data_IF_311087811571
#
_entry.id   IF_311087811571
#
_cell.length_a   1.000
_cell.length_b   1.000
_cell.length_c   1.000
_cell.angle_alpha   90.00
_cell.angle_beta   90.00
_cell.angle_gamma   90.00
#
_symmetry.space_group_name_H-M   'P 1'
#
loop_
_entity.id
_entity.type
_entity.pdbx_description
1 polymer ?
#
# COMPACT_ATOMS: atom_id res chain seq x y z
N UNK A 1 12.06 39.86 16.45
CA UNK A 1 10.90 40.26 15.67
C UNK A 1 11.44 40.07 14.05
N UNK A 2 10.80 39.03 13.80
CA UNK A 2 10.91 38.55 12.52
C UNK A 2 9.34 38.15 12.13
N UNK A 3 9.37 38.57 10.53
CA UNK A 3 8.16 38.61 9.69
C UNK A 3 7.23 37.48 9.72
N UNK A 4 5.90 37.29 10.15
CA UNK A 4 5.12 36.06 10.31
C UNK A 4 4.36 37.03 8.98
N UNK A 5 4.83 36.13 7.87
CA UNK A 5 3.91 36.39 6.81
C UNK A 5 2.69 35.51 7.00
N UNK A 6 1.80 35.94 6.77
CA UNK A 6 -0.05 35.77 7.27
C UNK A 6 -0.12 34.51 5.82
N UNK A 7 -1.22 33.66 6.99
CA UNK A 7 -1.21 32.61 6.41
C UNK A 7 -1.99 32.66 4.77
N UNK A 8 -1.97 33.44 4.28
CA UNK A 8 -2.73 34.04 2.70
C UNK A 8 -1.47 34.22 1.90
N UNK A 9 -0.19 34.41 2.87
CA UNK A 9 1.25 34.61 1.51
C UNK A 9 1.72 33.25 1.14
N UNK A 10 1.15 32.66 2.64
CA UNK A 10 2.19 31.27 2.27
C UNK A 10 0.80 30.49 1.17
N UNK A 11 -0.33 30.76 1.42
CA UNK A 11 -1.18 29.85 0.46
C UNK A 11 -0.69 30.20 -1.18
N UNK A 12 -0.86 31.72 -1.24
CA UNK A 12 -0.10 32.27 -2.25
C UNK A 12 1.08 31.22 -3.17
N UNK A 13 2.41 31.26 -2.13
CA UNK A 13 3.15 30.63 -2.80
C UNK A 13 2.90 29.04 -3.25
N UNK A 14 2.00 28.45 -2.00
CA UNK A 14 1.83 27.03 -2.17
C UNK A 14 1.16 27.17 -3.91
N UNK A 15 0.20 27.77 -3.95
CA UNK A 15 -1.12 27.90 -5.35
C UNK A 15 0.25 28.50 -6.52
N UNK A 16 1.25 28.97 -6.51
CA UNK A 16 2.30 29.34 -7.52
C UNK A 16 2.99 28.27 -7.38
N UNK A 17 3.44 27.54 -6.89
CA UNK A 17 4.34 26.34 -6.69
C UNK A 17 3.81 25.57 -7.18
N UNK A 18 2.44 25.12 -7.05
CA UNK A 18 1.71 24.03 -7.61
C UNK A 18 0.92 24.16 -9.20
N UNK A 19 0.83 25.52 -9.19
CA UNK A 19 0.77 25.88 -10.38
C UNK A 19 2.15 25.72 -11.20
N UNK A 20 3.32 25.70 -11.04
CA UNK A 20 4.32 25.58 -11.88
C UNK A 20 4.30 24.30 -12.21
N UNK A 21 4.34 23.51 -11.27
CA UNK A 21 4.48 22.20 -11.17
C UNK A 21 3.26 21.13 -12.25
N UNK A 22 2.28 21.54 -11.95
CA UNK A 22 0.93 21.21 -13.01
C UNK A 22 1.61 21.16 -14.24
N UNK A 23 2.00 22.51 -14.87
CA UNK A 23 2.02 23.00 -16.18
C UNK A 23 3.32 22.09 -16.33
N UNK A 24 3.93 21.92 -15.64
CA UNK A 24 5.66 21.04 -16.27
C UNK A 24 4.96 19.17 -16.21
N UNK A 25 3.92 18.86 -15.51
CA UNK A 25 3.34 17.29 -15.03
C UNK A 25 2.42 17.57 -16.70
N UNK A 26 1.65 18.62 -16.94
CA UNK A 26 0.75 18.40 -18.50
C UNK A 26 1.55 18.35 -19.28
N UNK A 27 3.09 19.00 -19.29
CA UNK A 27 3.80 19.13 -20.34
C UNK A 27 4.23 17.53 -20.82
N UNK A 28 4.73 17.00 -19.58
CA UNK A 28 5.16 16.09 -19.54
C UNK A 28 4.20 14.61 -20.01
N UNK A 29 3.51 14.91 -19.66
CA UNK A 29 1.88 13.49 -19.60
C UNK A 29 1.74 13.92 -21.29
N UNK A 30 1.52 15.33 -21.47
CA UNK A 30 1.36 15.35 -22.90
C UNK A 30 2.44 14.94 -24.27
N UNK A 31 3.52 14.88 -23.68
CA UNK A 31 3.91 14.42 -24.98
C UNK A 31 4.99 13.01 -24.58
N UNK A 32 4.41 12.32 -24.01
CA UNK A 32 4.56 11.11 -23.85
C UNK A 32 5.72 10.51 -24.18
N UNK A 33 6.30 11.30 -23.39
CA UNK A 33 8.09 10.61 -23.35
C UNK A 33 8.18 10.44 -21.89
N UNK A 34 8.23 11.41 -21.17
CA UNK A 34 8.14 10.88 -19.31
C UNK A 34 7.11 10.75 -18.74
N UNK A 35 6.39 10.20 -18.30
CA UNK A 35 5.52 9.51 -17.87
C UNK A 35 5.87 8.79 -16.46
N UNK A 36 6.76 8.78 -15.92
CA UNK A 36 7.05 8.57 -15.04
C UNK A 36 7.22 9.99 -13.69
N UNK A 37 7.78 11.19 -14.80
CA UNK A 37 8.30 12.42 -14.46
C UNK A 37 6.92 13.12 -14.03
N UNK A 38 5.52 12.91 -15.02
CA UNK A 38 4.66 13.65 -15.12
C UNK A 38 3.76 13.32 -13.84
N UNK A 39 4.29 12.37 -13.42
CA UNK A 39 3.20 11.35 -12.34
C UNK A 39 3.95 12.07 -10.61
N UNK A 40 5.30 11.78 -11.20
CA UNK A 40 6.04 12.45 -9.89
C UNK A 40 5.36 13.87 -9.36
N UNK A 41 5.78 14.84 -10.52
CA UNK A 41 5.46 15.93 -10.45
C UNK A 41 4.14 16.02 -10.10
N UNK A 42 2.69 15.60 -10.58
CA UNK A 42 1.29 15.12 -9.66
C UNK A 42 1.72 15.11 -8.62
N UNK A 43 2.09 14.16 -8.08
CA UNK A 43 2.24 13.51 -6.67
C UNK A 43 3.13 15.08 -5.72
N UNK A 44 3.54 15.84 -6.61
CA UNK A 44 4.21 16.70 -5.54
C UNK A 44 3.70 18.12 -5.17
N UNK A 45 2.50 18.84 -6.44
CA UNK A 45 1.80 19.40 -6.74
C UNK A 45 0.58 18.98 -5.81
N UNK A 46 0.05 17.72 -5.31
CA UNK A 46 -0.95 17.57 -4.49
C UNK A 46 -0.21 17.67 -2.75
N UNK A 47 0.75 17.17 -2.74
CA UNK A 47 1.31 17.69 -1.25
C UNK A 47 1.04 18.82 -1.03
N UNK A 48 1.86 20.10 -2.02
CA UNK A 48 2.24 21.35 -1.58
C UNK A 48 0.27 21.68 -1.22
N UNK A 49 -0.31 21.35 -2.33
CA UNK A 49 -1.80 22.09 -1.75
C UNK A 49 -2.39 21.22 -0.55
N UNK A 50 -2.38 20.13 0.00
CA UNK A 50 -2.73 19.49 1.09
C UNK A 50 -1.77 19.96 2.43
N UNK A 51 -0.84 19.99 2.09
CA UNK A 51 0.14 21.31 3.24
C UNK A 51 -0.33 22.26 3.37
N UNK A 52 -1.00 23.11 2.53
CA UNK A 52 -1.19 24.49 2.43
C UNK A 52 -2.64 24.67 3.25
N UNK A 53 -3.67 23.66 2.88
CA UNK A 53 -4.79 23.40 3.84
C UNK A 53 -4.37 23.35 5.04
N UNK A 54 -3.87 22.56 5.36
CA UNK A 54 -3.53 21.51 6.94
C UNK A 54 -3.10 22.97 7.49
N UNK A 55 -1.92 23.68 6.97
CA UNK A 55 -1.51 25.25 7.42
C UNK A 55 -2.37 26.13 7.67
N UNK A 56 -3.28 26.43 6.69
CA UNK A 56 -4.50 27.53 6.94
C UNK A 56 -5.89 26.94 7.85
N UNK A 57 -5.87 25.64 8.03
CA UNK A 57 -6.93 25.37 8.94
C UNK A 57 -6.17 25.03 10.69
N UNK A 58 -4.90 24.61 10.74
CA UNK A 58 -4.31 24.76 12.15
C UNK A 58 -4.21 26.55 12.54
N UNK A 59 -4.02 27.27 11.74
CA UNK A 59 -4.28 28.79 11.62
C UNK A 59 -5.25 29.08 12.20
N UNK A 60 -7.07 28.52 12.33
CA UNK A 60 -7.83 28.98 12.14
C UNK A 60 -8.60 29.93 11.06
N UNK A 61 -7.67 29.49 9.85
CA UNK A 61 -8.66 29.96 8.62
C UNK A 61 -9.03 29.03 7.55
N UNK A 62 -10.39 28.79 8.60
CA UNK A 62 -10.93 27.75 7.57
C UNK A 62 -11.62 27.74 6.16
N UNK A 63 -12.09 29.31 6.34
CA UNK A 63 -12.26 29.73 4.93
C UNK A 63 -11.19 29.69 3.77
N UNK A 64 -9.76 30.40 3.63
CA UNK A 64 -8.89 29.78 2.99
C UNK A 64 -8.59 28.58 2.58
N UNK A 65 -8.44 27.39 4.01
CA UNK A 65 -8.32 26.33 3.42
C UNK A 65 -9.65 25.45 2.47
N UNK A 66 -10.31 25.87 2.82
CA UNK A 66 -11.70 25.59 2.04
C UNK A 66 -11.61 25.88 0.47
N UNK A 67 -11.66 27.51 0.47
CA UNK A 67 -11.06 27.92 -0.75
C UNK A 67 -9.94 27.21 -1.69
N UNK A 68 -8.53 27.12 -1.38
CA UNK A 68 -7.44 26.24 -1.72
C UNK A 68 -8.11 24.48 -2.43
N UNK A 69 -8.44 24.43 -1.34
CA UNK A 69 -9.29 22.75 -1.28
C UNK A 69 -10.47 23.02 -3.36
N UNK A 70 -11.07 23.82 -3.00
CA UNK A 70 -12.26 24.29 -4.09
C UNK A 70 -11.51 24.43 -5.24
N UNK A 71 -10.81 25.32 -5.19
CA UNK A 71 -9.65 25.29 -6.42
C UNK A 71 -8.62 24.32 -6.78
N UNK A 72 -8.19 23.54 -5.81
CA UNK A 72 -7.24 22.38 -6.11
C UNK A 72 -8.36 21.29 -6.84
N UNK A 73 -9.44 21.05 -6.50
CA UNK A 73 -10.63 20.38 -6.93
C UNK A 73 -11.29 20.73 -8.34
N UNK A 74 -10.87 22.04 -9.09
CA UNK A 74 -11.79 22.68 -9.87
C UNK A 74 -13.59 22.71 -9.67
N UNK A 75 -13.88 23.15 -8.55
CA UNK A 75 -14.94 23.23 -8.39
C UNK A 75 -15.19 24.90 -8.23
N UNK A 76 -14.28 25.55 -8.71
CA UNK A 76 -14.47 26.88 -8.93
C UNK A 76 -13.91 27.20 -10.34
N UNK A 77 -14.36 28.12 -11.26
CA UNK A 77 -13.74 28.72 -12.66
C UNK A 77 -12.37 28.70 -13.17
N UNK A 78 -11.25 28.43 -12.11
CA UNK A 78 -9.86 28.47 -12.35
C UNK A 78 -9.82 26.99 -12.79
N UNK A 79 -8.57 26.95 -13.35
CA UNK A 79 -7.85 26.39 -14.01
C UNK A 79 -7.23 24.82 -12.83
N UNK A 80 -7.50 24.04 -13.23
CA UNK A 80 -7.52 22.74 -12.63
C UNK A 80 -6.08 22.43 -12.26
N UNK A 81 -5.50 22.15 -11.18
CA UNK A 81 -4.32 21.09 -11.06
C UNK A 81 -4.08 20.01 -11.55
N UNK A 82 -3.39 19.74 -12.02
CA UNK A 82 -2.73 18.19 -12.83
C UNK A 82 -2.37 17.31 -11.73
N UNK A 83 -3.86 17.04 -10.94
CA UNK A 83 -3.60 16.20 -9.60
C UNK A 83 -3.73 14.68 -10.56
N UNK A 84 -3.45 13.61 -9.74
CA UNK A 84 -3.67 12.27 -9.93
C UNK A 84 -4.49 12.25 -9.77
N UNK A 85 -5.51 10.95 -10.18
CA UNK A 85 -6.43 10.87 -9.23
C UNK A 85 -6.96 10.35 -7.48
N UNK A 86 -6.14 9.65 -7.35
CA UNK A 86 -5.94 9.56 -6.00
C UNK A 86 -5.75 10.64 -4.98
N UNK A 87 -4.91 11.41 -5.46
CA UNK A 87 -4.58 12.71 -4.92
C UNK A 87 -6.42 13.46 -4.79
N UNK A 88 -6.57 13.56 -6.16
CA UNK A 88 -7.94 14.00 -6.11
C UNK A 88 -8.95 13.44 -5.03
N UNK A 89 -9.17 11.85 -4.94
CA UNK A 89 -9.92 11.53 -3.96
C UNK A 89 -9.64 12.06 -2.98
N UNK A 90 -8.44 12.22 -2.50
CA UNK A 90 -7.78 12.44 -0.65
C UNK A 90 -7.77 13.99 -0.60
N UNK A 91 -7.99 14.79 -1.42
CA UNK A 91 -7.96 16.19 -1.47
C UNK A 91 -9.98 16.76 -1.16
N UNK A 92 -10.66 15.73 -1.84
CA UNK A 92 -12.15 15.77 -1.94
C UNK A 92 -12.37 15.37 -0.21
N UNK A 93 -11.62 14.74 0.22
CA UNK A 93 -12.34 14.03 1.93
C UNK A 93 -11.50 15.47 2.76
N UNK A 94 -10.51 15.71 2.33
CA UNK A 94 -10.35 16.82 3.09
C UNK A 94 -11.35 18.12 2.98
N UNK A 95 -11.11 18.48 1.64
CA UNK A 95 -12.18 19.69 1.99
C UNK A 95 -13.91 19.39 2.22
N UNK A 96 -14.37 17.70 2.58
CA UNK A 96 -15.58 17.60 3.46
C UNK A 96 -15.58 17.55 4.31
N UNK A 97 -13.68 17.35 5.27
CA UNK A 97 -13.70 17.35 6.67
C UNK A 97 -13.26 19.37 6.93
N UNK A 98 -12.54 19.91 5.93
CA UNK A 98 -12.72 21.31 6.12
C UNK A 98 -13.61 21.87 6.39
N UNK A 99 -14.65 21.37 5.93
CA UNK A 99 -16.07 22.07 6.09
C UNK A 99 -16.58 21.96 7.47
N UNK A 100 -16.38 21.00 8.26
CA UNK A 100 -16.71 20.65 9.73
C UNK A 100 -15.97 21.86 10.92
N UNK A 101 -16.33 21.86 11.77
CA UNK A 101 -15.48 22.70 13.20
C UNK A 101 -14.50 21.63 13.97
N UNK A 102 -13.32 22.21 13.76
CA UNK A 102 -12.01 21.81 13.88
C UNK A 102 -11.55 19.89 13.11
N UNK A 103 -11.85 19.98 12.48
CA UNK A 103 -11.88 18.20 12.22
C UNK A 103 -10.50 18.35 11.55
N UNK A 104 -10.04 19.21 10.76
CA UNK A 104 -8.42 19.13 10.31
C UNK A 104 -7.47 19.03 11.63
N UNK A 105 -7.64 19.98 12.29
CA UNK A 105 -6.75 20.17 13.54
C UNK A 105 -6.04 18.60 14.18
N UNK A 106 -6.71 17.14 13.76
CA UNK A 106 -6.00 16.17 14.74
C UNK A 106 -5.74 15.19 13.47
N UNK A 107 -5.48 15.94 12.19
CA UNK A 107 -5.06 14.63 10.98
C UNK A 107 -3.71 14.91 10.33
N UNK A 108 -2.72 15.22 10.99
CA UNK A 108 -1.45 15.57 10.82
C UNK A 108 -0.72 14.47 9.48
N UNK A 109 -1.22 13.53 9.35
CA UNK A 109 -1.23 12.22 8.25
C UNK A 109 -1.80 12.69 7.12
N UNK A 110 -2.77 13.81 7.02
CA UNK A 110 -3.19 14.38 5.71
C UNK A 110 -2.30 14.43 4.65
N UNK A 111 -0.84 15.04 4.84
CA UNK A 111 -0.08 15.51 3.40
C UNK A 111 0.14 13.88 3.02
N UNK A 112 0.34 13.08 3.52
CA UNK A 112 0.66 12.21 3.58
C UNK A 112 -0.03 11.05 2.59
N UNK A 113 -1.47 10.47 2.85
CA UNK A 113 -2.31 10.35 2.18
C UNK A 113 -2.76 10.60 0.93
N UNK A 114 -2.93 12.44 1.45
CA UNK A 114 -3.14 13.27 -0.16
C UNK A 114 -2.04 12.67 -1.40
N UNK A 115 -0.75 11.91 -0.97
CA UNK A 115 0.56 11.95 -2.38
C UNK A 115 0.79 10.56 -2.29
N UNK A 116 0.33 10.15 -1.28
CA UNK A 116 0.55 8.20 -1.37
C UNK A 116 -0.92 7.66 -1.83
N UNK A 117 -0.81 6.52 -1.68
CA UNK A 117 -2.05 5.22 -2.15
C UNK A 117 -2.05 4.98 -1.03
N UNK A 118 -2.02 5.57 0.11
CA UNK A 118 -2.77 5.26 1.62
C UNK A 118 -4.26 5.99 1.48
N UNK A 119 -5.05 4.81 1.33
CA UNK A 119 -6.59 5.08 1.81
C UNK A 119 -7.21 5.61 3.06
N UNK A 120 -8.17 6.46 2.57
CA UNK A 120 -8.50 7.09 3.81
C UNK A 120 -9.68 6.37 4.95
N UNK A 121 -9.36 5.93 6.24
CA UNK A 121 -10.55 5.25 7.10
C UNK A 121 -11.48 6.46 7.52
N UNK A 122 -12.30 6.41 7.62
CA UNK A 122 -13.32 6.93 8.59
C UNK A 122 -13.42 6.53 9.93
N UNK A 123 -12.79 7.35 11.39
CA UNK A 123 -13.48 6.69 12.40
C UNK A 123 -14.79 6.34 12.91
N UNK A 124 -15.16 5.31 13.70
CA UNK A 124 -16.85 5.35 14.15
C UNK A 124 -17.33 6.28 14.61
N UNK A 125 -16.61 7.17 15.11
CA UNK A 125 -16.77 8.75 15.20
C UNK A 125 -17.44 9.68 14.43
N UNK A 126 -17.15 9.17 13.35
CA UNK A 126 -17.78 9.92 12.01
C UNK A 126 -19.35 10.33 11.67
N UNK A 127 -19.96 11.53 11.74
CA UNK A 127 -21.24 11.53 11.19
C UNK A 127 -21.58 10.77 9.78
N UNK A 128 -22.42 10.07 10.25
CA UNK A 128 -23.00 9.49 8.93
C UNK A 128 -23.13 9.92 7.71
N UNK A 129 -23.81 11.46 8.00
CA UNK A 129 -24.16 12.37 5.98
C UNK A 129 -22.92 12.37 5.87
N UNK A 130 -21.87 12.65 6.49
CA UNK A 130 -19.94 12.69 5.86
C UNK A 130 -19.71 11.56 5.17
N UNK A 131 -20.11 9.93 5.49
CA UNK A 131 -19.69 8.72 4.67
C UNK A 131 -20.66 8.55 3.76
N UNK A 132 -22.10 9.20 3.78
CA UNK A 132 -22.38 9.48 2.38
C UNK A 132 -22.28 10.22 1.42
N UNK A 133 -22.16 11.54 1.80
CA UNK A 133 -21.50 12.16 0.69
C UNK A 133 -20.09 12.05 0.38
N UNK A 134 -19.27 11.51 1.32
CA UNK A 134 -18.05 10.66 0.73
C UNK A 134 -18.15 9.93 -0.29
N UNK A 135 -19.36 9.05 -0.34
CA UNK A 135 -20.18 7.56 -1.25
C UNK A 135 -20.06 8.20 -2.41
N UNK A 136 -21.25 9.06 -2.41
CA UNK A 136 -21.62 9.64 -3.27
C UNK A 136 -20.54 10.39 -4.40
N UNK A 137 -19.51 10.63 -3.93
CA UNK A 137 -18.30 11.34 -4.44
C UNK A 137 -17.15 10.63 -5.00
N UNK A 138 -17.01 9.27 -4.24
CA UNK A 138 -16.25 7.89 -4.48
C UNK A 138 -17.11 7.39 -5.35
N UNK A 139 -18.37 6.95 -5.63
CA UNK A 139 -19.12 6.51 -6.55
C UNK A 139 -19.46 7.43 -7.98
N UNK A 140 -19.64 8.69 -8.02
CA UNK A 140 -19.59 9.61 -8.92
C UNK A 140 -17.44 9.54 -9.73
N UNK A 141 -16.47 9.42 -9.03
CA UNK A 141 -15.26 9.05 -9.15
C UNK A 141 -15.12 7.96 -9.70
N UNK A 142 -15.50 6.82 -9.35
CA UNK A 142 -15.64 5.61 -10.58
C UNK A 142 -16.61 5.39 -11.95
N UNK A 143 -17.74 6.40 -11.48
CA UNK A 143 -18.04 6.66 -13.37
C UNK A 143 -17.10 7.53 -13.90
N UNK A 144 -16.55 8.46 -13.68
CA UNK A 144 -15.50 9.16 -14.35
C UNK A 144 -14.41 8.42 -14.78
N UNK A 145 -13.68 7.77 -13.56
CA UNK A 145 -12.61 6.29 -14.41
C UNK A 145 -13.41 5.86 -15.66
N UNK A 146 -14.49 5.27 -15.13
CA UNK A 146 -14.98 4.44 -16.26
C UNK A 146 -15.32 4.91 -17.45
N UNK A 147 -15.47 6.05 -17.25
CA UNK A 147 -15.78 7.32 -18.83
C UNK A 147 -14.46 7.31 -19.44
N UNK A 148 -13.48 7.45 -18.36
CA UNK A 148 -11.81 7.54 -19.35
C UNK A 148 -11.20 6.32 -19.81
N UNK A 149 -12.07 4.92 -19.31
CA UNK A 149 -11.39 3.70 -20.06
C UNK A 149 -11.30 4.02 -21.79
N UNK A 150 -12.13 4.54 -22.52
CA UNK A 150 -12.14 4.72 -23.53
C UNK A 150 -11.15 5.65 -24.43
N UNK A 151 -10.20 6.54 -23.43
CA UNK A 151 -10.04 7.64 -23.81
C UNK A 151 -8.62 7.75 -22.63
N UNK A 152 -7.99 7.30 -22.41
CA UNK A 152 -6.83 6.92 -21.75
C UNK A 152 -5.50 5.89 -22.58
N UNK A 153 -4.42 6.35 -22.74
CA UNK A 153 -3.77 5.28 -22.84
C UNK A 153 -2.23 4.24 -22.64
N UNK A 154 -3.08 4.65 -21.21
CA UNK A 154 -2.61 3.80 -19.82
C UNK A 154 -3.20 3.01 -18.91
N UNK A 155 -3.61 1.40 -19.34
CA UNK A 155 -4.74 0.42 -18.74
C UNK A 155 -4.47 0.36 -16.99
N UNK A 156 -2.72 0.31 -17.11
CA UNK A 156 -2.10 0.43 -15.78
C UNK A 156 -2.83 0.93 -14.75
N UNK A 157 -2.64 2.10 -14.93
CA UNK A 157 -2.78 3.58 -14.44
C UNK A 157 -4.89 3.40 -14.10
N UNK A 158 -5.37 3.15 -15.06
CA UNK A 158 -6.72 3.03 -15.04
C UNK A 158 -7.03 1.99 -13.80
N UNK A 159 -6.61 0.68 -13.57
CA UNK A 159 -6.68 0.05 -12.81
C UNK A 159 -6.26 -0.13 -11.62
N UNK A 160 -5.10 1.03 -11.30
CA UNK A 160 -4.51 1.36 -9.76
C UNK A 160 -5.88 2.18 -9.29
N UNK A 161 -5.82 3.10 -9.74
CA UNK A 161 -7.18 3.98 -9.62
C UNK A 161 -8.50 3.59 -9.08
N UNK A 162 -9.12 2.86 -10.19
CA UNK A 162 -10.37 2.28 -9.95
C UNK A 162 -10.50 1.32 -8.31
N UNK A 163 -9.12 0.60 -7.91
CA UNK A 163 -8.73 -0.35 -7.49
C UNK A 163 -8.57 0.80 -5.96
N UNK A 164 -7.83 1.12 -6.01
CA UNK A 164 -7.98 2.23 -4.66
C UNK A 164 -9.00 3.35 -4.55
N UNK A 165 -10.22 3.57 -5.49
CA UNK A 165 -11.31 4.40 -5.41
C UNK A 165 -12.17 3.01 -4.73
N UNK A 166 -12.05 2.26 -5.49
CA UNK A 166 -12.85 0.84 -4.25
C UNK A 166 -12.67 0.71 -3.00
N UNK A 167 -11.16 0.62 -3.20
CA UNK A 167 -10.72 0.41 -1.08
C UNK A 167 -10.93 1.41 -0.23
N UNK A 168 -11.59 2.77 -0.98
CA UNK A 168 -11.80 3.89 0.07
C UNK A 168 -12.74 3.70 -0.22
N UNK A 169 -14.18 3.06 -0.67
CA UNK A 169 -15.34 3.05 -0.36
C UNK A 169 -15.57 2.04 0.54
N UNK A 170 -14.69 0.96 0.53
CA UNK A 170 -14.51 -0.25 0.99
C UNK A 170 -14.72 0.35 2.77
N UNK A 171 -13.74 1.26 2.61
CA UNK A 171 -12.96 1.92 4.11
C UNK A 171 -13.98 2.85 4.79
N UNK A 172 -14.73 3.53 3.82
CA UNK A 172 -15.87 4.36 4.24
C UNK A 172 -16.90 3.58 4.80
N UNK A 173 -17.30 2.48 4.16
CA UNK A 173 -18.25 1.87 4.70
C UNK A 173 -17.85 0.72 5.59
N UNK A 174 -17.15 0.82 5.91
CA UNK A 174 -16.69 -0.72 6.81
C UNK A 174 -17.34 -0.84 8.02
N UNK A 175 -17.83 0.13 8.77
CA UNK A 175 -18.83 -0.04 9.88
C UNK A 175 -20.32 -0.92 9.50
N UNK A 176 -20.41 -1.10 7.90
CA UNK A 176 -21.89 -1.69 7.39
C UNK A 176 -21.55 -2.53 6.70
N UNK A 177 -21.54 -3.66 7.30
CA UNK A 177 -21.04 -4.86 6.40
C UNK A 177 -21.62 -5.21 4.73
N UNK A 178 -23.17 -4.92 4.90
CA UNK A 178 -24.07 -5.41 3.81
C UNK A 178 -23.42 -4.40 2.93
N UNK A 179 -23.09 -2.87 3.47
CA UNK A 179 -23.03 -2.09 2.15
C UNK A 179 -21.32 -2.54 1.22
N UNK A 180 -20.61 -2.98 2.31
CA UNK A 180 -19.22 -3.39 1.82
C UNK A 180 -19.51 -4.91 0.80
N UNK A 181 -20.26 -5.47 1.05
CA UNK A 181 -20.42 -7.13 0.09
C UNK A 181 -21.46 -6.49 -0.93
N UNK A 182 -22.28 -5.53 -1.17
CA UNK A 182 -23.11 -4.74 -2.23
C UNK A 182 -21.62 -4.02 -3.26
N UNK A 183 -20.63 -3.31 -2.28
CA UNK A 183 -19.92 -2.92 -3.22
C UNK A 183 -18.79 -3.91 -4.11
N UNK A 184 -18.67 -4.94 -3.21
CA UNK A 184 -17.50 -5.85 -4.01
C UNK A 184 -18.32 -6.87 -4.68
N UNK A 185 -19.58 -6.90 -4.82
CA UNK A 185 -20.74 -7.65 -6.21
C UNK A 185 -20.86 -6.55 -7.04
N UNK A 186 -20.61 -5.46 -7.24
CA UNK A 186 -21.08 -4.18 -7.70
C UNK A 186 -19.52 -3.90 -8.47
N UNK A 187 -18.52 -4.31 -8.04
CA UNK A 187 -17.35 -4.23 -8.33
C UNK A 187 -16.57 -5.39 -9.48
N UNK A 188 -16.99 -4.65 -10.99
CA UNK A 188 -16.19 -5.63 -12.00
C UNK A 188 -14.65 -5.11 -11.79
N UNK A 189 -13.67 -5.69 -10.91
CA UNK A 189 -12.44 -6.25 -11.18
C UNK A 189 -11.84 -6.22 -12.26
N UNK A 190 -10.80 -5.43 -13.09
CA UNK A 190 -10.35 -5.57 -14.33
C UNK A 190 -9.18 -6.87 -14.22
N UNK A 191 -8.61 -6.94 -13.05
CA UNK A 191 -7.32 -7.34 -13.00
C UNK A 191 -7.45 -8.36 -11.39
N UNK A 192 -6.71 -9.45 -11.65
CA UNK A 192 -6.71 -10.45 -10.45
C UNK A 192 -5.78 -10.42 -8.85
N UNK A 193 -5.05 -8.98 -9.64
CA UNK A 193 -4.34 -7.90 -8.46
C UNK A 193 -5.58 -7.15 -7.33
N UNK A 194 -5.83 -6.46 -8.06
CA UNK A 194 -7.01 -5.76 -8.14
C UNK A 194 -8.32 -6.39 -7.15
N UNK A 195 -8.70 -7.41 -7.68
CA UNK A 195 -9.67 -8.47 -6.82
C UNK A 195 -8.73 -9.29 -5.56
N UNK A 196 -7.83 -9.00 -5.23
CA UNK A 196 -6.90 -9.24 -4.21
C UNK A 196 -6.99 -8.50 -3.26
N UNK A 197 -6.34 -7.06 -3.71
CA UNK A 197 -6.89 -6.18 -2.90
C UNK A 197 -7.98 -5.86 -1.90
N UNK A 198 -9.18 -6.19 -2.55
CA UNK A 198 -10.78 -5.84 -2.51
C UNK A 198 -10.58 -7.03 -1.54
N UNK A 199 -10.52 -8.37 -1.72
CA UNK A 199 -10.96 -9.16 -1.12
C UNK A 199 -10.49 -9.37 0.34
N UNK A 200 -9.29 -9.01 0.37
CA UNK A 200 -7.84 -9.10 1.71
C UNK A 200 -8.79 -8.41 2.25
N UNK A 201 -9.46 -7.01 2.25
CA UNK A 201 -9.60 -5.63 2.85
C UNK A 201 -11.04 -6.10 3.39
N UNK A 202 -11.80 -7.18 2.46
CA UNK A 202 -13.47 -7.12 2.85
C UNK A 202 -13.16 -8.06 4.37
N UNK A 203 -12.36 -8.96 4.09
CA UNK A 203 -11.96 -9.80 5.19
C UNK A 203 -11.40 -9.33 6.53
N UNK A 204 -10.61 -8.04 6.10
CA UNK A 204 -10.20 -7.46 7.08
C UNK A 204 -11.25 -6.72 7.92
N UNK A 205 -11.92 -6.22 7.40
CA UNK A 205 -13.55 -5.57 7.60
C UNK A 205 -14.30 -6.33 8.51
N UNK A 206 -14.29 -7.45 8.17
CA UNK A 206 -15.14 -8.19 8.71
C UNK A 206 -14.47 -8.96 10.18
N UNK A 207 -13.30 -9.31 9.86
CA UNK A 207 -12.34 -9.24 11.41
C UNK A 207 -12.70 -8.21 11.88
N UNK A 208 -12.42 -6.89 11.75
CA UNK A 208 -12.09 -5.94 12.19
C UNK A 208 -13.86 -5.73 13.06
N UNK A 209 -14.79 -5.47 12.45
CA UNK A 209 -16.23 -4.75 12.72
C UNK A 209 -17.43 -5.80 13.06
N UNK A 210 -16.89 -7.36 12.77
CA UNK A 210 -18.35 -8.19 12.87
C UNK A 210 -17.19 -9.40 13.78
N UNK A 211 -16.70 -10.08 13.50
CA UNK A 211 -15.64 -11.52 14.35
C UNK A 211 -14.92 -11.96 13.47
N UNK A 212 -13.78 -12.67 14.28
CA UNK A 212 -12.55 -13.19 13.61
C UNK A 212 -13.39 -14.53 12.45
N UNK A 213 -14.46 -14.98 13.57
CA UNK A 213 -14.53 -15.90 13.10
C UNK A 213 -15.42 -16.18 11.62
N UNK A 214 -16.57 -14.88 11.42
CA UNK A 214 -17.24 -14.90 10.53
C UNK A 214 -16.00 -14.40 9.17
N UNK A 215 -14.89 -13.87 9.49
CA UNK A 215 -13.73 -13.23 8.54
C UNK A 215 -13.08 -14.99 8.24
N UNK A 216 -12.83 -15.40 9.24
CA UNK A 216 -12.10 -16.90 8.34
C UNK A 216 -13.02 -17.90 7.87
N UNK A 217 -14.72 -17.86 8.00
CA UNK A 217 -15.20 -18.63 7.04
C UNK A 217 -15.19 -18.01 5.99
N UNK A 218 -15.56 -16.65 5.60
CA UNK A 218 -15.29 -16.42 4.69
C UNK A 218 -14.12 -16.34 3.41
N UNK A 219 -12.96 -15.94 4.24
CA UNK A 219 -11.62 -16.78 3.62
C UNK A 219 -11.81 -17.56 3.46
N UNK A 220 -12.33 -19.06 4.37
CA UNK A 220 -12.69 -20.39 3.74
C UNK A 220 -13.32 -20.71 2.32
N UNK A 221 -14.39 -19.42 2.44
CA UNK A 221 -15.55 -20.15 1.13
C UNK A 221 -15.05 -18.95 -0.01
N UNK A 222 -14.07 -18.12 0.15
CA UNK A 222 -13.22 -17.18 -1.27
C UNK A 222 -12.39 -18.47 -1.59
N UNK A 223 -11.40 -19.44 -0.80
CA UNK A 223 -10.54 -20.07 -1.26
C UNK A 223 -11.44 -21.61 -1.69
N UNK A 224 -12.92 -21.78 -1.52
CA UNK A 224 -13.33 -22.50 -1.38
C UNK A 224 -13.95 -23.20 -3.38
N UNK A 225 -14.08 -21.71 -3.50
CA UNK A 225 -15.21 -21.43 -4.69
C UNK A 225 -14.01 -21.45 -5.95
N UNK A 226 -14.49 -22.78 -6.36
CA UNK A 226 -13.72 -23.17 -7.90
C UNK A 226 -14.56 -22.40 -9.45
N UNK A 227 -15.92 -21.99 -8.79
CA UNK A 227 -16.90 -21.06 -9.78
C UNK A 227 -16.68 -19.79 -10.58
N UNK A 228 -16.43 -18.88 -9.42
CA UNK A 228 -16.72 -17.56 -9.00
C UNK A 228 -15.69 -16.62 -9.76
N UNK A 229 -14.50 -17.22 -8.80
CA UNK A 229 -13.13 -16.52 -8.94
C UNK A 229 -11.88 -16.61 -8.99
N UNK A 230 -10.90 -16.28 -10.21
CA UNK A 230 -9.96 -16.65 -10.06
C UNK A 230 -8.80 -16.18 -9.07
N UNK A 231 -8.94 -17.02 -7.67
CA UNK A 231 -8.22 -16.61 -6.97
C UNK A 231 -6.59 -17.01 -6.73
N UNK A 232 -5.96 -15.49 -7.21
CA UNK A 232 -4.45 -15.54 -7.89
C UNK A 232 -3.67 -15.90 -6.37
N UNK A 233 -2.62 -16.58 -6.74
CA UNK A 233 -1.31 -17.24 -5.45
C UNK A 233 -1.03 -16.18 -4.56
N UNK A 234 -1.20 -14.46 -4.49
CA UNK A 234 -1.21 -13.71 -4.05
C UNK A 234 -2.27 -13.98 -2.81
N UNK A 235 -3.98 -13.49 -3.31
CA UNK A 235 -4.94 -13.60 -2.62
C UNK A 235 -4.62 -15.10 -1.33
N UNK A 236 -4.77 -15.77 -2.02
CA UNK A 236 -4.06 -17.39 -1.46
C UNK A 236 -3.30 -17.74 -0.72
N UNK A 237 -2.12 -17.14 -0.49
CA UNK A 237 -1.01 -16.45 0.42
C UNK A 237 -1.62 -15.47 1.92
N UNK A 238 -2.06 -14.63 1.28
CA UNK A 238 -3.25 -13.59 2.33
C UNK A 238 -4.34 -13.96 3.47
N UNK A 239 -4.81 -14.94 2.29
CA UNK A 239 -6.16 -15.90 3.13
C UNK A 239 -5.18 -16.57 3.67
N UNK A 240 -4.40 -17.61 3.55
CA UNK A 240 -3.74 -18.39 3.99
C UNK A 240 -3.10 -18.17 5.68
N UNK A 241 -2.49 -16.80 5.70
CA UNK A 241 -2.21 -16.45 6.63
C UNK A 241 -2.93 -15.86 7.55
N UNK A 242 -4.38 -15.23 7.14
CA UNK A 242 -5.43 -14.73 7.76
C UNK A 242 -6.28 -15.81 8.43
N UNK A 243 -6.33 -16.77 8.10
CA UNK A 243 -7.06 -18.29 8.69
C UNK A 243 -6.59 -18.63 9.90
N UNK A 244 -5.37 -18.95 9.47
CA UNK A 244 -4.32 -19.21 11.31
C UNK A 244 -4.46 -20.76 11.61
N UNK A 245 -5.26 -21.33 10.62
CA UNK A 245 -5.17 -22.96 11.38
C UNK A 245 -4.76 -23.69 9.93
N UNK A 246 -3.74 -24.69 10.62
CA UNK A 246 -3.51 -25.82 9.76
C UNK A 246 -4.93 -27.10 9.48
N UNK A 247 -5.57 -26.51 8.85
CA UNK A 247 -6.41 -27.31 8.31
C UNK A 247 -6.06 -27.99 6.65
N UNK A 248 -6.19 -29.89 7.03
CA UNK A 248 -6.10 -30.40 5.48
C UNK A 248 -6.67 -29.79 4.66
N UNK A 249 -7.50 -29.04 4.83
CA UNK A 249 -8.16 -28.02 3.34
C UNK A 249 -7.96 -27.39 3.16
N UNK A 250 -6.89 -26.31 3.70
CA UNK A 250 -5.83 -25.24 3.33
C UNK A 250 -4.89 -26.32 2.70
N UNK A 251 -3.74 -26.99 3.01
CA UNK A 251 -2.91 -27.49 2.44
C UNK A 251 -3.18 -28.22 0.89
N UNK A 252 -4.47 -29.26 0.89
CA UNK A 252 -5.00 -29.46 -0.78
C UNK A 252 -5.19 -28.31 -1.62
N UNK A 253 -5.69 -27.54 -1.01
CA UNK A 253 -5.89 -25.84 -1.92
C UNK A 253 -4.70 -25.21 -2.19
N UNK A 254 -3.87 -25.23 -0.94
CA UNK A 254 -2.20 -24.46 -1.81
C UNK A 254 -1.71 -25.44 -2.49
N UNK A 255 -1.58 -26.44 -2.80
CA UNK A 255 -1.07 -27.74 -3.65
C UNK A 255 -1.60 -27.19 -4.94
N UNK A 256 -3.08 -27.56 -5.01
CA UNK A 256 -4.36 -27.00 -6.28
C UNK A 256 -3.67 -25.65 -6.59
N UNK A 257 -3.60 -25.12 -6.37
CA UNK A 257 -3.14 -23.20 -6.97
C UNK A 257 -2.13 -23.43 -6.99
N UNK A 258 -0.85 -23.62 -6.53
CA UNK A 258 0.61 -24.03 -7.18
C UNK A 258 0.61 -24.89 -8.55
N UNK A 259 -0.50 -26.06 -8.66
CA UNK A 259 -0.04 -26.66 -9.68
C UNK A 259 -0.60 -25.95 -10.56
N UNK A 260 -1.99 -24.88 -10.74
CA UNK A 260 -2.70 -24.40 -12.00
C UNK A 260 -1.46 -23.23 -12.31
N UNK A 261 -0.80 -22.74 -11.34
CA UNK A 261 0.08 -21.75 -11.87
C UNK A 261 1.22 -22.05 -12.61
N UNK A 262 2.05 -23.22 -12.54
CA UNK A 262 2.83 -24.18 -13.36
C UNK A 262 2.19 -24.38 -14.67
N UNK A 263 1.06 -24.92 -14.14
CA UNK A 263 0.56 -25.56 -15.46
C UNK A 263 0.40 -24.22 -16.80
N UNK A 264 -0.19 -23.08 -16.23
CA UNK A 264 -0.49 -21.83 -16.91
C UNK A 264 0.60 -21.49 -17.55
N UNK A 265 1.92 -21.72 -16.79
CA UNK A 265 3.06 -21.12 -17.36
C UNK A 265 3.92 -21.60 -17.89
N UNK A 266 3.93 -22.98 -17.78
CA UNK A 266 4.70 -24.35 -18.30
C UNK A 266 6.10 -23.94 -17.72
N UNK A 267 6.05 -24.28 -16.39
CA UNK A 267 7.00 -24.14 -15.18
C UNK A 267 7.28 -25.40 -14.91
N UNK A 268 8.44 -26.27 -14.61
CA UNK A 268 8.86 -27.31 -14.73
C UNK A 268 9.29 -27.76 -13.72
N UNK A 269 9.31 -28.45 -12.39
CA UNK A 269 9.59 -28.84 -11.09
C UNK A 269 10.96 -28.95 -11.09
N UNK A 270 11.88 -29.53 -11.74
CA UNK A 270 12.92 -29.50 -11.47
C UNK A 270 14.07 -28.06 -11.74
N UNK A 271 13.60 -27.04 -12.80
CA UNK A 271 13.87 -26.13 -12.62
C UNK A 271 13.60 -24.97 -11.65
N UNK A 272 12.86 -24.89 -11.11
CA UNK A 272 11.86 -24.07 -10.61
C UNK A 272 12.86 -22.31 -9.37
N UNK A 273 14.01 -23.18 -9.00
CA UNK A 273 15.07 -22.90 -8.37
C UNK A 273 16.09 -22.03 -9.25
N UNK A 274 16.36 -22.33 -10.82
CA UNK A 274 17.12 -21.85 -11.75
C UNK A 274 16.64 -20.46 -12.24
N UNK A 275 17.36 -19.49 -11.89
CA UNK A 275 17.59 -18.12 -11.79
C UNK A 275 17.44 -17.74 -13.32
N UNK A 276 18.00 -18.84 -14.53
CA UNK A 276 17.99 -18.54 -15.51
C UNK A 276 16.82 -18.63 -16.12
N UNK A 277 16.38 -19.64 -16.04
CA UNK A 277 15.24 -20.46 -16.35
C UNK A 277 14.09 -19.83 -16.37
N UNK A 278 13.76 -19.22 -15.14
CA UNK A 278 13.05 -18.81 -14.37
C UNK A 278 12.68 -17.62 -14.66
N UNK A 279 13.63 -16.45 -15.12
CA UNK A 279 13.99 -15.29 -15.19
C UNK A 279 13.50 -15.74 -16.97
N UNK A 280 13.99 -16.66 -17.81
CA UNK A 280 13.49 -16.27 -19.13
C UNK A 280 11.89 -16.75 -19.39
N UNK A 281 11.47 -17.77 -18.51
CA UNK A 281 10.32 -17.94 -18.44
C UNK A 281 9.75 -16.93 -18.28
N UNK A 282 9.69 -16.06 -16.90
CA UNK A 282 9.08 -14.84 -16.83
C UNK A 282 8.89 -13.18 -18.08
N UNK A 283 10.11 -13.61 -19.14
CA UNK A 283 10.30 -13.10 -20.32
C UNK A 283 8.64 -13.18 -21.06
N UNK A 284 8.98 -14.96 -21.30
CA UNK A 284 7.63 -15.18 -22.03
C UNK A 284 6.67 -14.54 -21.27
N UNK A 285 6.04 -14.64 -19.97
CA UNK A 285 5.05 -14.59 -19.25
C UNK A 285 4.96 -12.75 -18.77
N UNK A 286 5.17 -11.70 -19.65
CA UNK A 286 5.46 -10.51 -19.15
C UNK A 286 4.24 -9.91 -18.42
N UNK A 287 2.94 -10.77 -18.37
CA UNK A 287 2.13 -9.84 -18.07
C UNK A 287 1.69 -10.47 -16.56
N UNK A 288 2.73 -10.92 -15.67
CA UNK A 288 2.55 -11.28 -14.60
C UNK A 288 3.54 -11.21 -14.28
N UNK A 289 2.82 -10.38 -12.84
CA UNK A 289 3.61 -9.12 -11.82
C UNK A 289 4.69 -10.25 -11.22
N UNK A 290 5.54 -9.55 -10.46
CA UNK A 290 6.50 -10.28 -9.89
C UNK A 290 6.12 -10.84 -8.38
N UNK A 291 5.07 -9.69 -7.78
CA UNK A 291 4.59 -10.42 -6.68
C UNK A 291 3.92 -11.32 -6.44
N UNK A 292 2.88 -12.13 -7.68
CA UNK A 292 2.26 -13.12 -7.50
C UNK A 292 3.53 -14.28 -7.79
N UNK A 293 4.24 -14.34 -8.51
CA UNK A 293 5.30 -15.18 -8.84
C UNK A 293 5.77 -15.65 -6.87
N UNK A 294 6.36 -14.49 -6.47
CA UNK A 294 7.31 -14.18 -4.78
C UNK A 294 5.72 -15.56 -4.51
N UNK A 295 4.57 -14.50 -4.08
CA UNK A 295 3.27 -15.49 -3.49
C UNK A 295 3.31 -17.33 -4.01
N UNK A 296 3.57 -16.88 -5.90
CA UNK A 296 3.50 -18.86 -5.48
C UNK A 296 4.85 -19.56 -5.14
N UNK A 297 6.07 -18.74 -4.98
CA UNK A 297 7.09 -19.51 -3.98
C UNK A 297 6.80 -19.71 -2.91
N UNK A 298 6.27 -18.60 -1.85
CA UNK A 298 5.80 -18.74 -0.80
C UNK A 298 4.37 -19.95 -0.53
N UNK A 299 3.31 -20.49 -1.56
CA UNK A 299 2.34 -21.31 -1.58
C UNK A 299 3.40 -22.66 -1.75
N UNK A 300 4.57 -22.68 -2.80
CA UNK A 300 5.36 -23.75 -3.00
C UNK A 300 6.01 -24.47 -2.09
N UNK A 301 6.58 -23.69 -0.99
CA UNK A 301 7.00 -23.50 0.12
C UNK A 301 6.22 -24.41 1.44
N UNK A 302 5.26 -23.98 1.52
CA UNK A 302 3.86 -24.11 2.84
C UNK A 302 3.72 -25.53 2.05
N UNK A 303 4.33 -26.23 0.84
CA UNK A 303 3.95 -27.81 0.75
C UNK A 303 4.97 -28.62 1.78
N UNK A 304 5.95 -28.38 2.21
CA UNK A 304 7.12 -28.87 3.20
C UNK A 304 6.98 -28.92 4.11
N UNK A 305 6.35 -29.67 4.87
CA UNK A 305 6.52 -30.18 6.81
C UNK A 305 7.19 -29.20 7.47
N UNK A 306 8.77 -29.67 7.61
CA UNK A 306 9.60 -28.42 8.38
C UNK A 306 9.89 -27.19 7.90
N UNK A 307 9.48 -26.32 8.71
CA UNK A 307 9.63 -24.91 9.22
C UNK A 307 10.92 -24.43 8.02
N UNK A 308 12.22 -25.18 8.81
CA UNK A 308 13.30 -24.38 8.13
C UNK A 308 13.57 -25.21 6.36
N UNK A 309 13.04 -26.09 6.14
CA UNK A 309 13.05 -26.27 4.86
C UNK A 309 11.89 -25.13 3.91
N UNK A 310 11.24 -24.86 4.21
CA UNK A 310 10.23 -23.49 4.09
C UNK A 310 11.28 -22.42 3.70
N UNK A 311 11.79 -22.13 4.94
CA UNK A 311 12.51 -20.91 4.85
C UNK A 311 13.84 -21.12 4.37
N UNK A 312 14.16 -22.11 3.95
CA UNK A 312 15.74 -22.46 2.52
C UNK A 312 14.90 -22.09 1.65
N UNK A 313 13.96 -22.13 1.28
CA UNK A 313 13.14 -22.67 -0.27
C UNK A 313 12.72 -21.09 -0.66
N UNK A 314 12.40 -20.57 0.38
CA UNK A 314 12.45 -18.89 -0.17
C UNK A 314 13.57 -18.05 0.08
N UNK A 315 14.35 -18.61 0.87
CA UNK A 315 16.07 -17.84 0.69
C UNK A 315 16.49 -18.19 -0.83
N UNK A 316 16.27 -18.96 -1.57
CA UNK A 316 16.35 -19.69 -2.79
C UNK A 316 15.95 -18.92 -3.49
N UNK A 317 14.90 -18.16 -3.28
CA UNK A 317 14.21 -17.25 -4.41
C UNK A 317 14.77 -16.39 -5.27
N UNK A 318 15.57 -16.64 -6.34
CA UNK A 318 16.26 -15.71 -7.45
C UNK A 318 15.84 -14.13 -7.27
N UNK A 319 16.81 -13.15 -6.85
CA UNK A 319 16.75 -11.98 -6.67
C UNK A 319 16.62 -11.65 -7.72
N UNK A 320 16.56 -11.45 -9.01
CA UNK A 320 16.43 -10.77 -10.49
C UNK A 320 15.11 -11.52 -10.91
N UNK A 321 13.78 -12.24 -10.02
CA UNK A 321 12.89 -11.94 -10.15
C UNK A 321 11.75 -10.57 -9.73
N UNK A 322 12.32 -10.21 -8.41
CA UNK A 322 12.05 -9.41 -7.59
C UNK A 322 12.43 -8.36 -7.29
N UNK A 323 13.84 -7.89 -7.29
CA UNK A 323 14.62 -7.16 -6.93
C UNK A 323 13.55 -5.87 -7.35
N UNK A 324 13.08 -5.68 -8.14
CA UNK A 324 12.57 -4.53 -8.71
C UNK A 324 11.13 -4.18 -8.73
N UNK A 325 10.36 -4.98 -8.09
CA UNK A 325 8.78 -4.64 -7.29
C UNK A 325 8.83 -5.09 -5.66
N UNK A 326 8.57 -3.93 -5.51
CA UNK A 326 8.88 -3.18 -3.71
C UNK A 326 7.58 -4.31 -2.96
N UNK A 327 6.58 -4.56 -3.53
CA UNK A 327 5.44 -5.37 -3.05
C UNK A 327 6.00 -7.11 -3.05
N UNK A 328 6.84 -7.51 -3.77
CA UNK A 328 7.51 -8.49 -3.77
C UNK A 328 8.20 -8.72 -2.60
N UNK A 329 9.15 -7.97 -2.39
CA UNK A 329 9.91 -7.91 -1.79
C UNK A 329 9.71 -7.79 0.30
N UNK A 330 8.56 -6.78 -0.05
CA UNK A 330 8.19 -6.91 1.37
C UNK A 330 6.91 -8.52 1.58
N UNK A 331 6.36 -8.95 0.49
CA UNK A 331 5.86 -9.91 0.35
C UNK A 331 6.88 -11.30 1.15
N UNK A 332 7.63 -11.46 0.46
CA UNK A 332 9.08 -12.61 0.96
C UNK A 332 8.93 -12.19 2.00
N UNK A 333 9.32 -11.22 2.22
CA UNK A 333 10.35 -10.75 3.98
C UNK A 333 9.25 -10.93 5.20
N UNK A 334 7.95 -10.44 4.93
CA UNK A 334 6.72 -10.97 5.52
C UNK A 334 6.85 -12.33 5.76
N UNK A 335 6.93 -13.15 4.92
CA UNK A 335 7.09 -15.08 5.02
C UNK A 335 8.07 -15.04 5.72
N UNK A 336 9.43 -15.02 5.66
CA UNK A 336 10.81 -15.47 6.22
C UNK A 336 10.73 -14.72 7.68
N UNK A 337 9.86 -13.33 7.79
CA UNK A 337 10.07 -13.23 9.29
C UNK A 337 9.20 -14.10 10.38
N UNK A 338 8.05 -14.64 9.48
CA UNK A 338 6.50 -15.79 10.11
C UNK A 338 7.65 -16.89 10.44
N UNK A 339 8.12 -17.61 9.82
CA UNK A 339 9.19 -18.32 9.83
C UNK A 339 9.94 -18.19 10.41
N UNK A 340 10.72 -17.60 10.57
CA UNK A 340 12.37 -17.17 11.84
C UNK A 340 11.49 -17.15 12.86
N UNK A 341 10.30 -16.43 13.25
CA UNK A 341 9.61 -15.91 14.32
C UNK A 341 9.11 -17.93 14.98
N UNK A 342 8.44 -18.68 14.10
CA UNK A 342 7.98 -19.90 14.09
C UNK A 342 8.90 -20.69 14.65
N UNK A 343 10.28 -20.82 13.75
CA UNK A 343 11.81 -21.33 14.59
C UNK A 343 12.41 -20.49 15.52
N UNK A 344 12.02 -19.55 16.18
CA UNK A 344 13.17 -18.61 17.30
C UNK A 344 13.88 -18.74 16.35
N UNK A 345 14.54 -18.20 15.32
CA UNK A 345 15.39 -18.19 14.97
C UNK A 345 15.66 -16.23 14.52
N UNK A 346 16.81 -15.56 15.24
CA UNK A 346 16.70 -14.19 15.05
C UNK A 346 17.77 -13.82 14.24
N UNK A 347 19.07 -14.83 14.05
CA UNK A 347 20.46 -15.10 13.08
C UNK A 347 19.65 -14.62 11.45
N UNK A 348 18.42 -15.89 11.13
CA UNK A 348 17.55 -15.66 10.11
C UNK A 348 16.92 -14.51 9.73
N UNK A 349 16.50 -14.28 10.80
CA UNK A 349 15.58 -12.79 10.44
C UNK A 349 16.39 -11.67 10.55
N UNK A 350 17.24 -11.52 10.92
CA UNK A 350 18.43 -10.41 10.56
C UNK A 350 18.77 -10.83 9.33
N UNK A 351 19.29 -12.08 8.62
CA UNK A 351 19.45 -12.22 7.25
C UNK A 351 18.78 -11.64 6.30
N UNK A 352 17.80 -11.90 6.49
CA UNK A 352 16.31 -11.41 5.89
C UNK A 352 16.00 -10.16 5.69
N UNK A 353 16.12 -9.21 6.96
CA UNK A 353 15.66 -7.94 6.93
C UNK A 353 16.56 -7.80 6.34
N UNK A 354 17.71 -7.67 6.24
CA UNK A 354 19.02 -7.19 6.14
C UNK A 354 18.62 -7.02 4.52
N UNK A 355 18.75 -8.40 3.64
CA UNK A 355 18.82 -8.47 2.62
C UNK A 355 17.43 -8.01 1.66
N UNK A 356 16.31 -7.90 2.56
CA UNK A 356 15.33 -7.19 1.62
C UNK A 356 15.15 -5.60 2.00
N UNK A 357 15.66 -5.26 3.10
CA UNK A 357 16.08 -3.58 3.20
C UNK A 357 17.33 -3.02 1.95
N UNK A 358 17.85 -4.08 2.17
CA UNK A 358 19.13 -3.63 0.88
C UNK A 358 18.69 -3.43 -0.92
N UNK A 359 17.65 -4.42 -0.44
CA UNK A 359 17.18 -4.03 -2.12
C UNK A 359 15.69 -3.30 -2.09
N UNK A 360 14.92 -3.02 -1.01
CA UNK A 360 13.96 -1.50 -0.99
C UNK A 360 15.00 -0.70 -1.06
N UNK A 361 15.83 -0.21 -0.71
CA UNK A 361 16.97 0.70 -0.45
C UNK A 361 16.90 1.26 -2.19
N UNK A 362 17.27 0.25 -3.16
CA UNK A 362 17.98 0.03 -3.90
C UNK A 362 17.62 1.32 -5.04
N UNK A 363 16.21 1.32 -5.22
CA UNK A 363 15.54 2.82 -6.25
C UNK A 363 15.50 3.67 -5.84
N UNK A 364 15.77 4.53 -4.66
CA UNK A 364 15.89 5.42 -4.17
C UNK A 364 17.43 5.94 -4.38
N UNK A 365 18.23 4.68 -4.25
CA UNK A 365 19.68 5.11 -4.38
C UNK A 365 20.80 5.06 -5.95
N UNK A 366 19.05 5.03 -7.22
CA UNK A 366 19.42 5.04 -8.07
C UNK A 366 18.48 6.07 -9.09
N UNK A 367 17.33 6.49 -8.39
CA UNK A 367 16.66 7.30 -9.06
C UNK A 367 16.19 8.78 -8.36
N UNK A 368 17.07 8.77 -6.87
CA UNK A 368 16.60 10.10 -6.02
C UNK A 368 16.94 11.03 -6.53
N UNK A 369 16.00 11.92 -6.27
CA UNK A 369 16.30 13.58 -6.51
C UNK A 369 17.02 14.04 -5.35
N UNK A 370 17.72 15.31 -5.45
CA UNK A 370 17.77 15.76 -4.01
C UNK A 370 16.35 16.44 -3.38
N UNK A 371 15.60 17.08 -4.13
CA UNK A 371 14.28 16.97 -3.68
C UNK A 371 13.70 16.00 -2.83
N UNK A 372 13.59 14.79 -3.11
CA UNK A 372 13.55 13.63 -2.14
C UNK A 372 14.36 13.77 -0.76
N UNK A 373 15.35 14.62 -0.86
CA UNK A 373 16.76 14.79 0.67
C UNK A 373 15.38 15.77 1.73
N UNK A 374 15.00 16.02 1.49
CA UNK A 374 14.20 17.32 2.04
C UNK A 374 12.45 16.53 1.99
N UNK A 375 12.29 15.49 1.98
CA UNK A 375 11.35 14.35 2.03
C UNK A 375 11.10 13.25 3.50
N UNK A 376 11.83 14.23 4.26
CA UNK A 376 11.76 13.97 5.78
C UNK A 376 10.38 13.32 6.61
N UNK A 377 9.32 13.92 5.83
CA UNK A 377 7.85 13.26 6.34
C UNK A 377 7.35 12.41 5.30
N UNK A 378 8.41 11.98 3.92
CA UNK A 378 7.64 11.01 3.45
C UNK A 378 8.89 9.71 3.50
N UNK A 379 7.87 8.32 4.06
CA UNK A 379 8.66 7.05 4.79
C UNK A 379 8.95 6.85 3.22
N UNK A 380 9.97 6.81 3.05
CA UNK A 380 11.03 5.42 2.01
C UNK A 380 10.00 4.26 2.37
N UNK A 381 9.92 3.33 1.13
CA UNK A 381 9.11 1.78 1.11
C UNK A 381 9.97 1.01 2.26
N UNK A 382 11.04 1.44 2.43
CA UNK A 382 12.12 0.61 3.36
C UNK A 382 12.23 1.60 5.07
N UNK A 383 11.88 2.58 4.69
CA UNK A 383 11.52 3.02 6.01
C UNK A 383 10.41 2.45 6.90
N UNK A 384 9.11 2.41 6.05
CA UNK A 384 7.74 2.35 6.21
C UNK A 384 8.07 0.55 6.70
N UNK A 385 8.04 0.10 5.70
CA UNK A 385 8.87 -1.58 6.05
C UNK A 385 9.66 -1.74 7.15
N UNK A 386 10.29 -0.87 8.03
CA UNK A 386 11.09 -1.00 9.18
C UNK A 386 9.97 -0.50 10.71
N UNK A 387 8.95 0.16 10.27
CA UNK A 387 8.22 0.71 10.80
C UNK A 387 7.32 -0.09 11.35
N UNK A 388 6.86 -1.09 9.82
CA UNK A 388 5.85 -2.24 10.31
C UNK A 388 6.05 -3.49 11.10
N UNK A 389 7.60 -4.03 10.18
CA UNK A 389 7.98 -4.69 11.08
C UNK A 389 8.08 -4.95 12.57
N UNK A 390 8.67 -3.66 12.82
CA UNK A 390 8.95 -3.07 14.41
C UNK A 390 7.26 -3.83 15.22
N UNK A 391 6.42 -3.21 14.61
CA UNK A 391 4.85 -2.79 14.81
C UNK A 391 4.13 -4.05 15.09
N UNK A 392 4.51 -5.34 14.36
CA UNK A 392 4.28 -6.70 14.11
C UNK A 392 5.03 -7.72 14.85
N UNK A 393 6.07 -7.29 15.28
CA UNK A 393 7.09 -8.43 16.07
C UNK A 393 6.18 -8.63 17.24
N UNK A 394 5.39 -8.07 18.21
CA UNK A 394 4.30 -9.41 19.06
C UNK A 394 3.54 -9.70 18.60
N UNK A 395 2.74 -10.00 17.63
CA UNK A 395 2.05 -10.62 16.59
C UNK A 395 3.02 -11.96 16.26
N UNK A 396 4.35 -11.69 15.23
CA UNK A 396 4.91 -12.45 15.03
C UNK A 396 5.67 -13.46 16.11
N UNK A 397 5.90 -13.14 17.32
CA UNK A 397 6.23 -14.18 17.95
C UNK A 397 5.00 -14.77 18.92
N UNK A 398 3.78 -14.57 18.78
CA UNK A 398 2.79 -15.06 19.24
C UNK A 398 3.12 -15.41 20.73
N UNK A 399 3.54 -16.62 21.71
CA UNK A 399 3.75 -17.29 23.04
C UNK A 399 5.03 -16.34 23.44
N UNK A 400 5.74 -16.67 22.47
CA UNK A 400 7.45 -16.13 22.38
C UNK A 400 7.22 -14.16 22.61
N UNK A 401 6.01 -13.76 23.64
CA UNK A 401 6.40 -12.51 23.56
C UNK A 401 7.60 -11.54 24.26
N UNK A 402 7.97 -12.99 25.22
CA UNK A 402 9.47 -12.16 26.00
C UNK A 402 10.41 -11.66 25.22
N UNK A 403 11.05 -12.06 23.90
CA UNK A 403 11.27 -11.97 22.85
C UNK A 403 11.39 -10.12 22.10
N UNK A 404 10.24 -9.43 21.83
CA UNK A 404 9.60 -9.10 21.63
C UNK A 404 10.73 -7.86 21.58
N UNK A 405 11.47 -7.48 22.32
CA UNK A 405 12.42 -6.57 23.12
C UNK A 405 14.15 -6.84 22.05
N UNK A 406 14.42 -8.02 22.38
CA UNK A 406 15.44 -8.45 21.66
C UNK A 406 15.31 -8.31 19.73
N UNK A 407 14.13 -8.97 19.28
CA UNK A 407 14.30 -8.61 17.98
C UNK A 407 13.59 -7.33 17.42
N UNK A 408 13.03 -6.39 18.29
CA UNK A 408 12.59 -5.08 17.74
C UNK A 408 13.93 -3.81 17.79
N UNK A 409 14.97 -4.26 19.13
CA UNK A 409 16.13 -3.97 19.07
C UNK A 409 16.65 -3.90 17.62
N UNK A 410 16.86 -5.75 17.24
CA UNK A 410 17.26 -6.21 16.09
C UNK A 410 17.12 -5.55 14.60
N UNK A 411 15.60 -4.73 14.56
CA UNK A 411 15.11 -4.16 13.72
C UNK A 411 15.94 -2.81 13.40
N UNK A 412 15.90 -2.10 14.62
CA UNK A 412 16.82 -0.86 14.86
C UNK A 412 17.98 -0.77 14.52
N UNK A 413 18.89 -1.81 15.11
CA UNK A 413 19.95 -1.75 14.55
C UNK A 413 20.47 -2.03 12.70
N UNK A 414 20.16 -3.01 12.25
CA UNK A 414 19.81 -3.41 11.26
C UNK A 414 19.19 -1.83 9.82
N UNK A 415 18.44 -1.10 10.51
CA UNK A 415 17.37 -0.25 10.12
C UNK A 415 18.56 1.02 9.62
N UNK A 416 19.20 1.17 11.51
CA UNK A 416 19.94 2.11 11.51
C UNK A 416 21.34 2.08 10.54
N UNK A 417 21.90 1.05 10.61
CA UNK A 417 23.37 0.60 9.74
C UNK A 417 23.09 0.96 8.55
N UNK A 418 21.86 0.15 7.91
CA UNK A 418 21.45 0.92 6.36
C UNK A 418 20.73 2.30 6.33
N UNK A 419 20.86 3.07 6.96
CA UNK A 419 20.23 4.68 6.71
C UNK A 419 18.76 3.81 6.47
N UNK A 420 17.83 3.04 6.90
CA UNK A 420 16.76 3.25 6.23
C UNK A 420 15.44 3.14 7.69
N UNK A 421 15.92 3.31 8.79
CA UNK A 421 15.41 3.45 9.82
C UNK A 421 14.10 4.72 9.93
N UNK A 422 12.94 4.04 10.15
CA UNK A 422 11.73 5.60 10.11
C UNK A 422 11.85 6.27 11.17
N UNK A 423 11.65 7.45 10.85
CA UNK A 423 11.74 8.42 11.85
C UNK A 423 11.36 8.35 13.34
N UNK A 424 10.00 7.93 13.18
CA UNK A 424 9.35 7.36 14.81
C UNK A 424 10.15 6.17 15.49
N UNK A 425 10.95 5.82 14.89
CA UNK A 425 11.98 4.53 15.35
C UNK A 425 13.02 5.39 16.24
N UNK A 426 13.50 6.16 15.98
CA UNK A 426 15.22 7.06 16.16
C UNK A 426 14.83 7.22 17.45
N UNK A 427 14.15 7.95 18.25
CA UNK A 427 14.09 7.88 19.76
C UNK A 427 13.58 6.46 20.81
N UNK A 428 13.52 5.10 20.03
CA UNK A 428 13.72 4.04 20.07
C UNK A 428 15.38 3.63 20.56
N UNK A 429 16.00 4.11 19.41
CA UNK A 429 17.35 3.74 19.28
C UNK A 429 18.12 4.21 20.38
N UNK A 430 17.69 5.31 20.06
CA UNK A 430 18.83 6.69 21.17
C UNK A 430 18.54 5.77 22.55
N UNK A 431 17.19 5.22 23.28
CA UNK A 431 17.14 5.04 24.37
C UNK A 431 17.62 3.64 24.73
N UNK A 432 18.00 2.45 23.71
CA UNK A 432 19.13 1.70 23.77
C UNK A 432 20.18 1.50 23.71
N UNK A 433 20.69 2.55 23.44
CA UNK A 433 22.62 3.20 24.02
C UNK A 433 23.07 3.51 25.57
N UNK A 434 21.71 3.68 26.21
CA UNK A 434 22.00 3.79 27.37
C UNK A 434 22.08 2.78 28.75
N UNK A 435 22.80 1.87 28.22
CA UNK A 435 23.72 0.72 29.70
C UNK A 435 24.80 1.05 29.56
#
# INVERSE_FOLDING_TARGET
MERRGGVEACLEACRAAARTLSLHATAAALTLRDTFCAEALSRYVAYILARGAIYASSGGDVAACVGLLEEALGIRAAEAFALLPKARENLTLMLICAKQPGALERLESLPLASISDHVWTFGSDFPSVIQELGSQLLTRQLELINGCQHSLHNPHMLHEMKSAAQLSLLRVFSVRIQYVEQIIKKSVSDSEMSQTVLWSEYIRCIGDFDSTQLATAAALQILGDETETPVCCVLTVLLTWFVETPDRCMADKTRQRCELFMRSIDINHEDLFSSTYMVEKMKLNATIPPVELVAFYILYSMKERETVQQYELLSNTPVALYATDTNAVVLLLMAQARLTAAMNDLDRFSTSLERALYILRYPFLTWGSPLDIFWDSLVDIAHYTTLVLYSLVPVLLKSQGEKTGEWRLEILKIGERLAVLHPLLREHASAGSGV
#
